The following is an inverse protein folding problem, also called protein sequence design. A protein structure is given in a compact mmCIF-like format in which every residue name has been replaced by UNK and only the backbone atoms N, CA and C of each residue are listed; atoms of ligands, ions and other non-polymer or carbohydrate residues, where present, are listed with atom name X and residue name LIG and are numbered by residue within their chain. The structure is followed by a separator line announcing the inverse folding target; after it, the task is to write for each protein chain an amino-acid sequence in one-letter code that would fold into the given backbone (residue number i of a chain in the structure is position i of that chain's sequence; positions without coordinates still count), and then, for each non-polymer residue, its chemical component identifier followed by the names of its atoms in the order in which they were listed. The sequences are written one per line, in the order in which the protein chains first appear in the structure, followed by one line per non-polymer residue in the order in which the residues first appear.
data_IF_070722757131
#
_entry.id   IF_070722757131
#
_cell.length_a   1.000
_cell.length_b   1.000
_cell.length_c   1.000
_cell.angle_alpha   90.00
_cell.angle_beta   90.00
_cell.angle_gamma   90.00
#
_symmetry.space_group_name_H-M   'P 1'
#
loop_
_entity.id
_entity.type
_entity.pdbx_description
1 polymer ?
#
# COMPACT_ATOMS: atom_id res chain seq x y z
N UNK A 1 -10.88 12.49 0.19
CA UNK A 1 -10.38 11.63 -0.11
C UNK A 1 -10.64 11.09 -1.58
N UNK A 2 -9.88 11.35 -3.05
CA UNK A 2 -9.98 11.30 -4.44
C UNK A 2 -10.15 9.37 -4.34
N UNK A 3 -10.92 9.65 -5.00
CA UNK A 3 -11.50 7.73 -5.81
C UNK A 3 -11.08 8.23 -7.28
N UNK A 4 -10.56 7.01 -7.87
CA UNK A 4 -10.00 7.20 -9.26
C UNK A 4 -11.54 6.14 -9.98
N UNK A 5 -11.17 6.10 -11.20
CA UNK A 5 -11.96 4.76 -12.00
C UNK A 5 -11.95 3.61 -11.82
N UNK A 6 -11.04 2.99 -11.17
CA UNK A 6 -10.99 1.87 -10.67
C UNK A 6 -11.46 1.20 -9.31
N UNK A 7 -11.86 2.47 -8.93
CA UNK A 7 -12.20 2.12 -7.37
C UNK A 7 -11.57 2.12 -6.01
N UNK A 8 -10.25 3.15 -6.69
CA UNK A 8 -9.38 3.04 -5.54
C UNK A 8 -9.24 3.98 -4.92
N UNK A 9 -9.56 4.54 -3.69
CA UNK A 9 -9.47 5.25 -2.69
C UNK A 9 -8.07 5.99 -2.01
N UNK A 10 -7.17 7.06 -2.82
CA UNK A 10 -6.02 6.93 -1.89
C UNK A 10 -6.07 8.19 -1.04
N UNK A 11 -4.83 8.20 0.22
CA UNK A 11 -4.22 9.53 1.12
C UNK A 11 -3.48 9.39 0.64
N UNK A 12 -2.73 10.83 0.96
CA UNK A 12 -1.62 11.27 0.38
C UNK A 12 -1.22 12.36 1.52
N UNK A 13 -0.09 12.85 1.80
CA UNK A 13 0.17 13.89 2.77
C UNK A 13 0.97 15.15 1.34
N UNK A 14 -0.02 15.98 1.75
CA UNK A 14 0.21 17.05 0.54
C UNK A 14 -0.11 18.76 1.61
N UNK A 15 0.20 18.67 2.64
CA UNK A 15 -0.50 19.86 3.22
C UNK A 15 -0.11 21.51 1.79
N UNK A 16 -1.15 21.86 2.09
CA UNK A 16 -0.85 23.51 1.34
C UNK A 16 -0.74 23.29 -0.58
N UNK A 17 -0.60 21.76 -0.57
CA UNK A 17 -0.86 21.43 -2.39
C UNK A 17 1.02 21.93 -2.74
N UNK A 18 1.82 21.65 -2.14
CA UNK A 18 2.95 22.30 -2.67
C UNK A 18 3.77 21.37 -3.33
N UNK A 19 2.73 19.87 -3.63
CA UNK A 19 3.07 19.02 -4.62
C UNK A 19 2.23 18.85 -5.74
N UNK A 20 2.24 18.47 -7.46
CA UNK A 20 0.99 18.21 -7.87
C UNK A 20 0.04 16.97 -7.45
N UNK A 21 0.70 15.83 -6.82
CA UNK A 21 0.17 14.63 -6.63
C UNK A 21 0.42 14.10 -4.95
N UNK A 22 1.51 14.96 -4.16
CA UNK A 22 1.71 14.73 -2.77
C UNK A 22 2.30 13.80 -2.84
N UNK A 23 2.03 12.85 -1.89
CA UNK A 23 2.85 11.80 -1.29
C UNK A 23 1.99 10.81 -0.66
N UNK A 24 1.68 9.47 -1.98
CA UNK A 24 0.78 8.49 -1.24
C UNK A 24 1.12 7.47 0.00
N UNK A 25 0.71 7.14 1.14
CA UNK A 25 1.22 6.57 2.08
C UNK A 25 0.25 5.38 2.31
N UNK A 26 -0.90 5.56 1.76
CA UNK A 26 -2.02 4.04 2.03
C UNK A 26 -3.05 4.61 1.09
N UNK A 27 -3.74 3.33 0.44
CA UNK A 27 -5.28 3.15 -0.35
C UNK A 27 -5.79 1.89 0.15
N UNK A 28 -7.06 2.25 -0.54
CA UNK A 28 -8.38 1.75 -0.19
C UNK A 28 -8.74 1.18 -1.59
N UNK A 29 -8.84 -0.06 -1.65
CA UNK A 29 -9.63 -0.57 -3.58
C UNK A 29 -10.05 -1.82 -3.27
N UNK A 30 -11.41 -1.65 -3.54
CA UNK A 30 -12.61 -2.54 -4.00
C UNK A 30 -12.78 -3.13 -4.81
N UNK A 31 -12.12 -3.13 -5.66
CA UNK A 31 -12.41 -4.09 -6.84
C UNK A 31 -10.91 -4.28 -7.64
N UNK A 32 -10.94 -5.10 -8.82
CA UNK A 32 -9.45 -5.71 -9.57
C UNK A 32 -9.40 -4.44 -10.37
N UNK A 33 -8.40 -4.30 -10.80
CA UNK A 33 -7.77 -3.52 -11.60
C UNK A 33 -6.73 -4.37 -13.27
N UNK A 34 -7.31 -3.95 -14.19
CA UNK A 34 -6.40 -4.38 -15.65
C UNK A 34 -4.92 -5.11 -14.89
N UNK A 35 -4.24 -4.37 -14.25
CA UNK A 35 -3.01 -5.05 -13.89
C UNK A 35 -3.08 -5.71 -12.48
N UNK A 36 -4.13 -5.44 -11.77
CA UNK A 36 -3.99 -5.85 -9.86
C UNK A 36 -5.18 -6.40 -10.25
N UNK A 37 -5.00 -8.38 -9.78
CA UNK A 37 -6.10 -8.77 -10.18
C UNK A 37 -5.66 -10.06 -8.89
N UNK A 38 -4.34 -10.21 -8.45
CA UNK A 38 -3.98 -11.17 -7.91
C UNK A 38 -4.62 -11.55 -6.59
N UNK A 39 -5.31 -10.35 -6.20
CA UNK A 39 -5.77 -10.47 -4.66
C UNK A 39 -7.27 -10.88 -4.76
N UNK A 40 -7.46 -10.72 -6.40
CA UNK A 40 -9.44 -11.27 -6.68
C UNK A 40 -10.13 -10.07 -5.75
N UNK A 41 -9.98 -9.12 -5.49
CA UNK A 41 -11.04 -7.96 -5.27
C UNK A 41 -12.04 -7.95 -5.03
N UNK A 42 -12.73 -8.70 -6.37
CA UNK A 42 -14.09 -8.35 -7.42
C UNK A 42 -14.77 -9.17 -6.44
N UNK A 43 -14.72 -10.04 -5.14
CA UNK A 43 -15.27 -10.73 -4.50
C UNK A 43 -16.76 -9.75 -3.16
N UNK A 44 -17.56 -10.59 -3.41
CA UNK A 44 -18.15 -9.79 -2.51
C UNK A 44 -17.77 -9.36 -1.07
N UNK A 45 -17.67 -8.01 -0.10
CA UNK A 45 -17.21 -8.03 1.06
C UNK A 45 -15.67 -7.53 0.67
N UNK A 46 -14.98 -8.10 -0.44
CA UNK A 46 -13.52 -7.98 -0.29
C UNK A 46 -13.00 -6.53 -0.40
N UNK A 47 -12.09 -6.04 0.27
CA UNK A 47 -11.32 -4.52 -0.17
C UNK A 47 -9.83 -4.52 0.36
N UNK A 48 -9.07 -3.82 -0.18
CA UNK A 48 -7.85 -3.61 -0.08
C UNK A 48 -7.37 -2.80 0.92
N UNK A 49 -6.56 -2.87 2.12
CA UNK A 49 -6.07 -1.67 2.74
C UNK A 49 -4.46 -1.84 1.89
N UNK A 50 -3.95 -1.08 1.62
CA UNK A 50 -2.39 -0.93 1.25
C UNK A 50 -1.51 -0.07 2.20
N UNK A 51 -0.36 -0.29 2.36
CA UNK A 51 0.08 0.68 3.33
C UNK A 51 1.59 0.68 2.61
N UNK A 52 2.00 2.26 2.39
CA UNK A 52 3.45 2.30 1.81
C UNK A 52 4.63 2.22 3.21
N UNK A 53 5.63 1.36 3.55
CA UNK A 53 6.08 1.10 4.29
C UNK A 53 7.17 1.69 4.02
N UNK A 54 8.18 2.01 4.71
CA UNK A 54 9.82 1.95 5.24
C UNK A 54 10.37 1.27 4.28
N UNK A 55 11.26 0.70 3.51
CA UNK A 55 11.54 -0.71 3.05
C UNK A 55 12.61 -1.17 4.60
N UNK A 56 13.26 -0.68 5.31
CA UNK A 56 13.78 -1.35 6.35
C UNK A 56 12.20 -1.95 7.25
N UNK A 57 11.15 -1.21 7.49
CA UNK A 57 9.72 -1.88 7.95
C UNK A 57 9.91 -3.14 7.48
N UNK A 58 9.14 -3.20 6.10
CA UNK A 58 9.12 -4.15 5.70
C UNK A 58 10.08 -5.14 5.26
N UNK A 59 11.40 -4.98 5.43
CA UNK A 59 12.16 -6.04 5.93
C UNK A 59 12.48 -6.88 7.14
N UNK A 60 12.19 -5.87 8.30
CA UNK A 60 11.62 -6.68 9.36
C UNK A 60 10.62 -7.33 9.12
N UNK A 61 9.42 -7.22 8.51
CA UNK A 61 8.38 -7.84 8.28
C UNK A 61 8.22 -9.21 7.90
N UNK A 62 9.11 -9.00 6.48
CA UNK A 62 8.38 -10.34 4.91
C UNK A 62 10.22 -10.47 4.59
N UNK A 63 11.56 -9.90 5.33
CA UNK A 63 12.45 -9.72 4.37
C UNK A 63 12.88 -9.20 3.40
N UNK A 64 14.14 -9.57 2.82
CA UNK A 64 14.11 -8.45 1.83
C UNK A 64 12.96 -7.62 1.04
N UNK A 65 12.97 -6.55 0.22
CA UNK A 65 11.85 -6.70 -0.63
C UNK A 65 12.27 -7.20 -2.07
N UNK A 66 11.44 -8.00 -2.72
CA UNK A 66 10.97 -8.79 -3.88
C UNK A 66 11.67 -7.96 -5.16
N UNK A 67 12.41 -7.96 -6.18
CA UNK A 67 12.67 -7.40 -7.37
C UNK A 67 10.96 -7.15 -8.06
N UNK A 68 11.03 -6.04 -8.92
CA UNK A 68 10.37 -5.47 -9.54
C UNK A 68 9.66 -6.46 -10.92
N UNK A 69 8.50 -6.55 -10.58
CA UNK A 69 7.43 -7.63 -11.73
C UNK A 69 7.81 -6.50 -13.04
N UNK A 70 7.57 -7.54 -14.20
CA UNK A 70 6.97 -7.12 -15.58
C UNK A 70 6.08 -6.27 -15.49
N UNK A 71 5.58 -5.54 -16.35
CA UNK A 71 4.15 -4.97 -16.51
C UNK A 71 3.15 -5.72 -16.45
N UNK A 72 2.08 -6.24 -15.74
CA UNK A 72 0.93 -6.66 -15.87
C UNK A 72 1.32 -8.07 -14.84
N UNK A 73 2.91 -8.62 -14.27
CA UNK A 73 2.97 -9.00 -13.34
C UNK A 73 2.87 -9.36 -12.06
N UNK A 74 3.44 -9.94 -10.88
CA UNK A 74 3.19 -10.18 -9.87
C UNK A 74 4.49 -10.34 -9.07
N UNK A 75 4.46 -9.72 -7.73
CA UNK A 75 6.06 -10.25 -7.07
C UNK A 75 6.76 -11.59 -6.95
N UNK A 76 7.66 -12.33 -6.86
CA UNK A 76 7.70 -13.12 -6.56
C UNK A 76 7.78 -13.36 -4.88
N UNK A 77 6.79 -13.55 -4.24
CA UNK A 77 7.54 -13.87 -2.42
C UNK A 77 6.90 -14.99 -1.96
N UNK A 78 6.10 -15.97 -3.10
CA UNK A 78 5.20 -17.32 -2.67
C UNK A 78 4.29 -17.07 -1.71
N UNK A 79 3.98 -16.07 -1.72
CA UNK A 79 2.64 -15.92 -0.54
C UNK A 79 1.25 -15.97 -1.44
N UNK A 80 0.07 -16.11 -0.53
CA UNK A 80 -0.82 -15.80 -1.12
C UNK A 80 -1.96 -14.65 -0.86
N UNK A 81 -2.01 -14.25 -2.25
CA UNK A 81 -2.48 -12.50 -1.99
C UNK A 81 -3.74 -12.29 -2.18
N UNK A 82 -4.76 -13.76 -1.89
CA UNK A 82 -6.08 -13.60 -1.90
C UNK A 82 -6.62 -13.60 -0.06
N UNK A 83 -5.61 -13.87 0.35
CA UNK A 83 -5.84 -14.32 2.07
C UNK A 83 -6.69 -13.47 2.57
N UNK A 84 -7.62 -13.54 3.29
CA UNK A 84 -8.34 -11.99 3.93
C UNK A 84 -8.08 -12.01 5.69
N UNK A 85 -7.66 -10.97 6.24
CA UNK A 85 -7.14 -10.21 7.43
C UNK A 85 -5.90 -11.24 7.65
N UNK A 86 -4.65 -10.63 6.96
CA UNK A 86 -3.88 -11.42 7.13
C UNK A 86 -2.51 -10.46 6.04
N UNK A 87 -2.03 -9.55 7.44
CA UNK A 87 -0.95 -8.73 6.21
C UNK A 87 0.11 -9.81 5.48
N UNK A 88 0.09 -8.73 4.12
CA UNK A 88 1.29 -9.66 3.24
C UNK A 88 2.18 -8.61 2.50
N UNK A 89 2.92 -8.95 1.51
CA UNK A 89 3.39 -8.07 0.37
C UNK A 89 2.28 -8.09 -0.66
N UNK A 90 2.70 -6.49 -0.84
CA UNK A 90 1.50 -6.43 -1.99
C UNK A 90 2.24 -7.04 -3.44
N UNK A 91 1.00 -7.45 -4.32
CA UNK A 91 1.22 -8.22 -5.52
C UNK A 91 2.13 -7.40 -6.21
N UNK A 92 1.97 -6.03 -6.26
CA UNK A 92 2.69 -5.39 -7.40
C UNK A 92 3.60 -4.54 -7.22
N UNK A 93 3.15 -3.47 -5.82
CA UNK A 93 4.71 -2.74 -5.53
C UNK A 93 5.05 -3.34 -4.06
N UNK A 94 5.32 -4.28 -3.66
CA UNK A 94 6.15 -4.91 -2.19
C UNK A 94 7.24 -4.23 -3.01
N UNK A 95 8.05 -4.38 -4.30
CA UNK A 95 9.42 -4.32 -4.29
C UNK A 95 9.65 -2.80 -4.12
N UNK A 96 8.76 -1.27 -3.30
CA UNK A 96 8.82 -0.50 -2.95
C UNK A 96 8.51 -0.54 -1.17
N UNK A 97 7.96 -1.69 -0.89
CA UNK A 97 7.89 -1.71 0.63
C UNK A 97 6.49 -1.64 0.85
N UNK A 98 5.69 -1.58 0.05
CA UNK A 98 4.28 -1.41 -0.14
C UNK A 98 3.51 -3.05 0.83
N UNK A 99 2.82 -2.91 1.91
CA UNK A 99 1.88 -4.14 1.86
C UNK A 99 0.57 -4.34 1.59
N UNK A 100 -0.18 -5.01 2.06
CA UNK A 100 -1.37 -5.21 2.02
C UNK A 100 -2.32 -5.89 2.82
N UNK A 101 -3.82 -6.13 3.25
CA UNK A 101 -4.28 -6.79 3.95
C UNK A 101 -5.41 -6.81 3.53
N UNK A 102 -6.29 -7.83 3.44
CA UNK A 102 -7.45 -7.74 2.96
C UNK A 102 -8.85 -7.71 4.03
N UNK A 103 -9.37 -7.20 3.80
CA UNK A 103 -10.54 -7.18 4.70
C UNK A 103 -10.83 -7.31 6.12
N UNK A 104 -9.87 -6.52 6.88
CA UNK A 104 -9.24 -6.54 8.05
C UNK A 104 -10.01 -6.67 9.29
N UNK A 105 -9.95 -6.81 10.41
CA UNK A 105 -11.38 -7.27 11.62
C UNK A 105 -10.60 -5.97 12.27
N UNK A 106 -11.76 -5.28 13.00
CA UNK A 106 -11.50 -4.24 13.86
C UNK A 106 -10.13 -4.23 14.78
N UNK A 107 -10.01 -6.08 15.59
CA UNK A 107 -8.68 -6.31 16.56
C UNK A 107 -7.83 -6.07 15.20
N UNK A 108 -7.63 -6.69 14.07
CA UNK A 108 -6.56 -6.90 12.90
C UNK A 108 -6.42 -5.58 12.72
N UNK A 109 -7.15 -4.62 12.36
CA UNK A 109 -6.72 -3.32 11.93
C UNK A 109 -5.94 -2.71 13.56
N UNK A 110 -6.76 -2.68 14.59
CA UNK A 110 -5.66 -1.99 16.04
C UNK A 110 -4.08 -2.29 15.79
N UNK A 111 -4.03 -3.83 15.04
CA UNK A 111 -2.49 -4.22 15.43
C UNK A 111 -1.67 -3.46 14.27
N UNK A 112 -1.98 -3.08 13.11
CA UNK A 112 -1.71 -2.60 12.15
C UNK A 112 -1.57 -1.18 12.04
N UNK A 113 -2.47 -0.46 12.95
CA UNK A 113 -2.46 1.02 13.03
C UNK A 113 -1.15 1.70 13.18
N UNK A 114 -0.29 1.35 13.99
CA UNK A 114 1.39 1.43 14.16
C UNK A 114 1.69 1.79 12.82
N UNK A 115 1.47 0.37 12.27
CA UNK A 115 2.22 0.85 10.77
C UNK A 115 1.57 1.83 9.73
N UNK A 116 0.30 2.05 9.58
CA UNK A 116 0.15 3.10 9.25
C UNK A 116 0.78 4.21 9.60
N UNK A 117 0.45 5.00 11.04
CA UNK A 117 1.41 5.88 11.55
C UNK A 117 2.83 5.74 10.95
N UNK A 118 3.29 4.77 10.95
CA UNK A 118 4.60 4.94 10.33
C UNK A 118 4.99 4.97 9.32
N UNK A 119 4.04 4.52 8.35
CA UNK A 119 3.89 4.99 6.87
C UNK A 119 3.40 6.42 6.76
N UNK A 120 2.54 7.19 7.50
CA UNK A 120 2.18 8.65 7.54
C UNK A 120 3.89 9.30 7.67
N UNK A 121 4.07 9.32 8.65
CA UNK A 121 5.60 9.96 9.10
C UNK A 121 6.47 9.46 8.05
N UNK A 122 6.89 8.55 7.43
CA UNK A 122 7.34 8.73 6.37
C UNK A 122 7.08 9.37 5.33
N UNK A 123 5.56 9.62 4.90
CA UNK A 123 5.44 10.69 3.96
C UNK A 123 5.54 12.19 4.16
N UNK A 124 5.72 12.04 5.57
CA UNK A 124 5.84 13.56 6.05
C UNK A 124 7.63 13.82 5.97
N UNK A 125 8.57 12.93 5.79
CA UNK A 125 9.81 13.12 5.99
C UNK A 125 9.96 13.30 4.00
N UNK A 126 9.21 12.72 3.76
CA UNK A 126 9.73 12.39 1.68
C UNK A 126 9.02 13.84 1.69
N UNK A 127 8.39 14.12 1.52
CA UNK A 127 8.06 15.78 1.31
C UNK A 127 8.40 16.82 1.59
N UNK A 128 8.85 17.23 3.47
CA UNK A 128 10.04 17.93 3.83
C UNK A 128 11.76 17.76 3.05
N UNK A 129 11.82 16.65 1.95
CA UNK A 129 12.91 16.39 1.40
C UNK A 129 13.16 16.63 0.09
N UNK A 130 11.61 16.49 -0.37
CA UNK A 130 11.38 17.50 -1.99
C UNK A 130 11.67 18.87 -2.04
N UNK A 131 10.81 19.55 -0.71
CA UNK A 131 10.42 20.88 -0.36
C UNK A 131 11.77 21.23 -0.38
N UNK A 132 12.76 20.70 0.77
CA UNK A 132 13.95 21.66 1.21
C UNK A 132 15.07 21.46 -0.32
N UNK A 133 14.30 20.67 -1.25
CA UNK A 133 15.97 20.90 -2.53
C UNK A 133 15.56 22.22 -4.01
N UNK A 134 14.02 22.72 -3.46
CA UNK A 134 13.71 23.69 -4.04
C UNK A 134 14.84 25.21 -3.58
#
# INVERSE_FOLDING_TARGET
MPKNSWGETSLFYNPQQVLPNGIYFCTIKEKDGDNDKASQLTREGVFRLAIGLPRTTYTGLFGPCPSRPEKGGIVSTGHDFTRLDELRPHPIYAWMGWVQILSPTEETFAQILPLLKEAHTASVEKLRKKTARK
#
